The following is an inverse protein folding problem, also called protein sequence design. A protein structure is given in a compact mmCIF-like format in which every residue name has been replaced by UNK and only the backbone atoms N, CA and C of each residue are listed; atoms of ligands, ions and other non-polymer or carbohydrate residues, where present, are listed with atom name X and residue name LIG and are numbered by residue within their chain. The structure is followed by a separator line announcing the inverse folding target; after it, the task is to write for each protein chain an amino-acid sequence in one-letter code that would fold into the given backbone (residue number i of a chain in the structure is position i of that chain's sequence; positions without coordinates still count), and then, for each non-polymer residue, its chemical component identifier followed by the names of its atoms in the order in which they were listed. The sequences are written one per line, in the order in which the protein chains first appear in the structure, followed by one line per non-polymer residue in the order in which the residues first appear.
data_IF_112548765456
#
_entry.id   IF_112548765456
#
_cell.length_a   1.000
_cell.length_b   1.000
_cell.length_c   1.000
_cell.angle_alpha   90.00
_cell.angle_beta   90.00
_cell.angle_gamma   90.00
#
_symmetry.space_group_name_H-M   'P 1'
#
loop_
_entity.id
_entity.type
_entity.pdbx_description
1 polymer ?
#
# COMPACT_ATOMS: atom_id res chain seq x y z
N UNK A 1 -9.75 10.18 -21.65
CA UNK A 1 -10.56 9.07 -20.50
C UNK A 1 -9.35 8.34 -19.43
N UNK A 2 -9.75 8.29 -18.51
CA UNK A 2 -8.98 8.14 -17.18
C UNK A 2 -8.45 5.97 -17.52
N UNK A 3 -7.13 6.11 -17.64
CA UNK A 3 -7.36 4.52 -17.80
C UNK A 3 -7.02 3.86 -16.20
N UNK A 4 -7.16 4.38 -14.95
CA UNK A 4 -7.23 4.31 -13.90
C UNK A 4 -7.75 3.18 -13.58
N UNK A 5 -8.54 1.82 -14.19
CA UNK A 5 -8.54 0.40 -13.65
C UNK A 5 -7.70 -0.09 -12.98
N UNK A 6 -8.31 -1.29 -12.60
CA UNK A 6 -7.57 -2.71 -12.14
C UNK A 6 -8.20 -3.22 -12.95
N UNK A 7 -6.77 -3.80 -13.39
CA UNK A 7 -6.82 -5.00 -14.58
C UNK A 7 -6.12 -6.70 -14.54
N UNK A 8 -7.37 -7.94 -14.14
CA UNK A 8 -6.76 -8.96 -14.14
C UNK A 8 -6.65 -9.85 -15.67
N UNK A 9 -5.23 -9.98 -15.24
CA UNK A 9 -4.36 -10.97 -16.71
C UNK A 9 -4.73 -11.99 -16.26
N UNK A 10 -5.34 -12.93 -17.42
CA UNK A 10 -5.57 -14.50 -17.11
C UNK A 10 -4.28 -14.86 -18.08
N UNK A 11 -3.19 -15.38 -17.64
CA UNK A 11 -1.82 -16.33 -18.04
C UNK A 11 -2.27 -18.16 -17.81
N UNK A 12 -3.55 -18.45 -17.59
CA UNK A 12 -3.69 -19.89 -17.71
C UNK A 12 -3.26 -20.63 -19.20
N UNK A 13 -3.47 -19.47 -20.33
CA UNK A 13 -2.90 -19.48 -21.41
C UNK A 13 -1.78 -19.23 -21.95
N UNK A 14 -0.31 -19.09 -21.74
CA UNK A 14 0.33 -18.26 -22.72
C UNK A 14 0.69 -17.53 -23.82
N UNK A 15 -0.49 -17.88 -24.45
CA UNK A 15 -0.81 -17.69 -25.99
C UNK A 15 -1.78 -16.80 -25.82
N UNK A 16 -2.50 -16.65 -25.34
CA UNK A 16 -4.15 -15.96 -25.75
C UNK A 16 -4.31 -15.39 -23.95
N UNK A 17 -2.70 -14.51 -23.47
CA UNK A 17 -3.19 -13.83 -22.52
C UNK A 17 -4.27 -12.69 -22.63
N UNK A 18 -5.62 -12.53 -21.64
CA UNK A 18 -6.17 -11.61 -22.05
C UNK A 18 -6.42 -10.90 -20.71
N UNK A 19 -6.02 -9.29 -20.79
CA UNK A 19 -6.29 -8.72 -19.75
C UNK A 19 -7.97 -8.25 -19.90
N UNK A 20 -8.51 -8.43 -18.54
CA UNK A 20 -9.88 -7.79 -18.02
C UNK A 20 -9.99 -6.76 -16.85
N UNK A 21 -10.79 -5.84 -17.76
CA UNK A 21 -10.90 -4.73 -16.14
C UNK A 21 -11.72 -5.33 -15.19
N UNK A 22 -11.57 -5.44 -14.41
CA UNK A 22 -12.29 -5.81 -13.48
C UNK A 22 -12.80 -5.02 -12.36
N UNK A 23 -12.21 -3.92 -12.29
CA UNK A 23 -12.71 -2.24 -11.70
C UNK A 23 -12.35 -1.14 -12.52
N UNK A 24 -13.41 -0.86 -13.16
CA UNK A 24 -13.20 0.58 -14.04
C UNK A 24 -12.84 1.46 -13.76
N UNK A 25 -13.14 1.74 -12.29
CA UNK A 25 -12.79 3.35 -12.04
C UNK A 25 -12.52 2.79 -9.97
N UNK A 26 -10.98 3.35 -10.23
CA UNK A 26 -10.38 3.48 -8.50
C UNK A 26 -11.63 4.99 -7.68
N UNK A 27 -12.35 4.74 -6.79
CA UNK A 27 -13.08 5.81 -6.18
C UNK A 27 -11.98 7.11 -6.25
N UNK A 28 -11.80 7.90 -7.12
CA UNK A 28 -10.74 9.24 -7.28
C UNK A 28 -11.76 10.23 -6.62
N UNK A 29 -13.19 9.97 -7.04
CA UNK A 29 -13.87 11.47 -6.42
C UNK A 29 -13.66 11.21 -4.53
N UNK A 30 -13.85 9.85 -3.96
CA UNK A 30 -13.29 10.25 -2.78
C UNK A 30 -12.43 10.48 -2.24
N UNK A 31 -11.25 11.21 -2.74
CA UNK A 31 -10.12 11.52 -2.21
C UNK A 31 -9.28 12.39 -3.10
N UNK A 32 -9.03 14.08 -2.96
CA UNK A 32 -8.84 14.72 -4.16
C UNK A 32 -6.95 14.71 -3.38
N UNK A 33 -6.81 13.76 -2.33
CA UNK A 33 -5.22 14.24 -1.80
C UNK A 33 -4.51 12.71 -1.77
N UNK A 34 -4.84 12.16 -2.42
CA UNK A 34 -4.19 10.64 -2.89
C UNK A 34 -2.84 11.08 -3.47
N UNK A 35 -1.62 10.24 -2.39
CA UNK A 35 -0.39 10.64 -2.84
C UNK A 35 0.04 9.38 -3.90
N UNK A 36 0.20 8.28 -2.94
CA UNK A 36 0.46 6.82 -3.99
C UNK A 36 -0.93 6.16 -3.41
N UNK A 37 -0.77 4.75 -4.52
CA UNK A 37 -1.83 3.68 -4.21
C UNK A 37 -0.93 2.16 -4.35
N UNK A 38 -1.20 1.50 -3.48
CA UNK A 38 0.02 -0.15 -3.50
C UNK A 38 -1.46 -0.97 -3.74
N UNK A 39 -1.13 -1.86 -4.19
CA UNK A 39 -1.90 -3.08 -3.74
C UNK A 39 -1.10 -4.65 -2.88
N UNK A 40 -1.49 -5.33 -2.37
CA UNK A 40 -0.72 -6.04 -1.88
C UNK A 40 -2.09 -7.75 -1.43
N UNK A 41 -1.64 -8.30 -2.08
CA UNK A 41 -2.48 -9.94 -1.09
C UNK A 41 -2.03 -10.07 -0.19
N UNK A 42 -3.21 -10.58 0.69
CA UNK A 42 -3.44 -10.64 2.22
C UNK A 42 -4.61 -11.54 2.28
N UNK A 43 -4.36 -12.82 3.03
CA UNK A 43 -4.93 -13.86 3.26
C UNK A 43 -6.26 -13.98 2.30
N UNK A 44 -6.07 -14.50 1.07
CA UNK A 44 -7.26 -13.91 0.05
C UNK A 44 -7.54 -13.46 -0.54
N UNK A 45 -7.54 -12.07 0.28
CA UNK A 45 -8.08 -10.64 -0.18
C UNK A 45 -6.80 -10.10 -1.17
N UNK A 46 -7.47 -9.24 -2.16
CA UNK A 46 -6.94 -8.23 -2.80
C UNK A 46 -6.66 -7.54 -2.46
N UNK A 47 -6.02 -6.50 -1.48
CA UNK A 47 -5.93 -5.04 -0.60
C UNK A 47 -5.45 -3.67 -1.86
N UNK A 48 -6.45 -2.61 -2.28
CA UNK A 48 -5.60 -1.49 -2.32
C UNK A 48 -5.27 -0.31 -1.36
N UNK A 49 -4.00 -0.17 -0.67
CA UNK A 49 -3.79 0.73 -0.16
C UNK A 49 -3.24 1.76 -0.47
N UNK A 50 -4.03 3.08 0.26
CA UNK A 50 -3.80 4.64 -0.32
C UNK A 50 -3.10 4.94 0.09
N UNK A 51 -2.23 5.64 0.12
CA UNK A 51 -1.74 6.99 0.88
C UNK A 51 -2.64 7.91 0.47
N UNK A 52 -2.15 9.20 1.64
CA UNK A 52 -3.23 10.69 1.35
C UNK A 52 -2.57 11.49 2.38
N UNK A 53 -2.61 12.76 1.59
CA UNK A 53 -2.49 13.75 2.65
C UNK A 53 -3.94 14.16 3.04
N UNK A 54 -3.82 14.59 4.39
CA UNK A 54 -5.26 15.08 4.98
C UNK A 54 -5.62 16.39 4.34
N UNK A 55 -6.75 16.81 4.36
CA UNK A 55 -7.51 17.77 3.99
C UNK A 55 -6.66 19.43 5.02
N UNK A 56 -7.33 19.33 5.92
CA UNK A 56 -7.31 20.28 7.00
C UNK A 56 -5.31 20.67 7.64
N UNK A 57 -5.19 19.76 7.22
CA UNK A 57 -3.53 19.66 7.21
C UNK A 57 -2.94 18.96 6.15
N UNK A 58 -2.14 19.08 5.05
CA UNK A 58 -1.32 18.59 4.45
C UNK A 58 -0.40 17.67 4.51
N UNK A 59 0.07 18.18 5.44
CA UNK A 59 1.42 17.88 6.24
C UNK A 59 1.06 15.94 6.96
N UNK A 60 0.09 16.00 7.53
CA UNK A 60 -0.73 14.96 7.54
C UNK A 60 -0.57 14.26 7.20
N UNK A 61 -0.07 12.67 6.78
CA UNK A 61 -0.19 12.31 6.20
C UNK A 61 -0.96 10.55 6.44
N UNK A 62 -2.08 9.91 5.85
CA UNK A 62 -2.65 9.12 6.85
C UNK A 62 -2.66 7.48 5.27
N UNK A 63 -3.26 6.49 5.93
CA UNK A 63 -3.29 5.57 5.10
C UNK A 63 -4.96 4.78 5.52
N UNK A 64 -5.28 4.34 4.23
CA UNK A 64 -6.96 3.55 3.77
C UNK A 64 -6.44 2.49 3.00
N UNK A 65 -7.48 1.53 3.43
CA UNK A 65 -6.78 0.17 2.85
C UNK A 65 -8.48 -0.21 2.64
N UNK A 66 -8.57 -1.22 1.62
CA UNK A 66 -9.68 -1.23 0.78
C UNK A 66 -9.50 -2.76 0.14
N UNK A 67 -10.42 -3.54 0.54
CA UNK A 67 -10.96 -4.82 -0.34
C UNK A 67 -11.08 -4.67 -1.81
N UNK A 68 -10.23 -5.27 -2.97
CA UNK A 68 -10.47 -4.62 -4.14
C UNK A 68 -12.02 -5.21 -4.57
N UNK A 69 -13.01 -5.03 -5.25
CA UNK A 69 -14.09 -5.50 -5.55
C UNK A 69 -13.92 -5.89 -7.04
N UNK A 70 -13.50 -7.27 -7.02
CA UNK A 70 -13.22 -8.69 -7.80
C UNK A 70 -14.69 -8.75 -8.64
N UNK A 71 -15.38 -8.50 -7.90
CA UNK A 71 -17.26 -9.54 -8.34
C UNK A 71 -17.78 -8.90 -9.01
N UNK A 72 -17.98 -8.14 -8.52
CA UNK A 72 -18.82 -6.86 -8.95
C UNK A 72 -18.39 -5.81 -9.12
N UNK A 73 -17.31 -5.24 -9.36
CA UNK A 73 -16.30 -3.97 -10.19
C UNK A 73 -16.88 -2.66 -9.22
N UNK A 74 -17.70 -2.49 -8.17
CA UNK A 74 -18.42 -1.20 -7.47
C UNK A 74 -17.67 -1.27 -6.35
N UNK A 75 -17.21 -0.55 -6.30
CA UNK A 75 -16.70 0.75 -4.41
C UNK A 75 -17.60 0.34 -3.47
N UNK A 76 -17.89 0.20 -2.82
CA UNK A 76 -18.76 0.08 -1.24
C UNK A 76 -17.83 0.49 -0.76
N UNK A 77 -18.45 1.58 0.11
CA UNK A 77 -18.06 2.37 1.74
C UNK A 77 -17.51 1.06 2.42
N UNK A 78 -18.42 -0.30 3.06
CA UNK A 78 -18.19 -1.59 3.78
C UNK A 78 -17.26 -2.22 3.47
N UNK A 79 -16.80 -1.94 1.73
CA UNK A 79 -14.98 -2.43 1.53
C UNK A 79 -13.77 -1.58 2.32
N UNK A 80 -13.94 -0.81 3.03
CA UNK A 80 -13.27 -0.26 4.01
C UNK A 80 -12.32 -1.54 5.08
N UNK A 81 -11.28 -1.80 5.09
CA UNK A 81 -10.50 -2.43 5.78
C UNK A 81 -9.88 -1.78 6.94
N UNK A 82 -10.31 -1.48 8.16
CA UNK A 82 -9.81 -1.00 9.32
C UNK A 82 -9.41 -1.85 10.05
N UNK A 83 -9.41 -3.13 10.24
CA UNK A 83 -8.34 -4.15 11.08
C UNK A 83 -7.86 -5.32 9.85
N UNK A 84 -6.80 -5.64 10.39
CA UNK A 84 -5.98 -6.57 9.28
C UNK A 84 -6.09 -7.51 10.16
N UNK A 85 -6.64 -7.83 12.07
CA UNK A 85 -6.21 -8.61 12.87
C UNK A 85 -4.81 -8.71 12.75
N UNK A 86 -3.92 -10.04 13.12
CA UNK A 86 -2.90 -10.05 13.54
C UNK A 86 -1.86 -10.48 12.12
N UNK A 87 -2.58 -9.51 11.04
CA UNK A 87 -1.85 -9.42 9.96
C UNK A 87 -1.02 -7.98 10.17
N UNK A 88 0.19 -7.36 9.12
CA UNK A 88 0.59 -5.95 9.14
C UNK A 88 1.01 -6.27 7.14
N UNK A 89 0.96 -5.02 7.19
CA UNK A 89 1.19 -4.33 5.58
C UNK A 89 2.42 -3.67 5.33
N UNK A 90 3.40 -4.15 4.53
CA UNK A 90 4.38 -3.97 4.23
C UNK A 90 4.49 -2.73 2.85
N UNK A 91 4.79 -1.32 2.51
CA UNK A 91 4.11 -0.89 1.50
C UNK A 91 5.73 0.19 0.87
N UNK A 92 6.00 0.37 -0.40
CA UNK A 92 6.99 0.91 -0.70
C UNK A 92 7.02 1.76 -2.45
N UNK A 93 7.14 2.99 -2.37
CA UNK A 93 7.37 3.45 -3.32
C UNK A 93 8.22 2.97 -4.61
N UNK A 94 8.49 2.02 -4.89
CA UNK A 94 10.07 1.58 -5.54
C UNK A 94 9.93 -0.15 -5.49
N UNK A 95 9.04 -0.53 -4.00
CA UNK A 95 9.11 -1.96 -4.00
C UNK A 95 7.42 -2.60 -4.02
N UNK A 96 7.52 -4.01 -4.10
CA UNK A 96 6.47 -4.69 -4.12
C UNK A 96 5.28 -4.69 -2.69
N UNK A 97 4.96 -4.62 -2.42
CA UNK A 97 3.70 -4.36 -1.24
C UNK A 97 3.40 -5.95 -0.87
N UNK A 98 3.40 -6.64 0.76
CA UNK A 98 3.69 -8.09 1.16
C UNK A 98 2.94 -7.68 2.43
N UNK A 99 2.20 -8.78 2.52
CA UNK A 99 1.27 -9.00 3.95
C UNK A 99 2.19 -9.88 4.80
N UNK A 100 1.89 -9.72 5.89
CA UNK A 100 2.61 -10.64 6.73
C UNK A 100 2.04 -10.84 7.82
N UNK A 101 1.53 -12.08 8.31
CA UNK A 101 1.64 -12.43 10.03
C UNK A 101 2.64 -11.47 10.79
N UNK A 102 1.93 -11.01 11.41
CA UNK A 102 2.63 -9.57 12.55
C UNK A 102 3.52 -10.79 13.48
N UNK A 103 2.73 -11.82 13.97
CA UNK A 103 3.25 -12.72 15.22
C UNK A 103 4.57 -13.42 14.86
N UNK A 104 4.60 -13.74 13.29
CA UNK A 104 5.66 -14.46 12.68
C UNK A 104 6.65 -13.82 12.65
N UNK A 105 7.10 -12.51 12.46
CA UNK A 105 8.04 -11.87 12.47
C UNK A 105 8.27 -10.68 13.70
N UNK A 106 7.72 -11.09 14.63
CA UNK A 106 7.58 -9.75 15.96
C UNK A 106 6.92 -8.16 15.39
N UNK A 107 6.24 -7.76 14.40
CA UNK A 107 5.58 -6.99 14.02
C UNK A 107 4.19 -6.96 14.71
N UNK A 108 4.05 -5.19 14.86
CA UNK A 108 2.85 -4.97 15.37
C UNK A 108 1.74 -5.56 14.19
N UNK A 109 0.79 -5.83 14.95
CA UNK A 109 -0.47 -5.92 14.29
C UNK A 109 -1.43 -5.19 13.71
N UNK A 110 -2.42 -5.27 12.64
CA UNK A 110 -2.92 -4.19 12.50
C UNK A 110 -2.41 -2.72 11.77
N UNK A 111 -1.22 -2.83 11.09
CA UNK A 111 -0.41 -1.79 11.22
C UNK A 111 0.08 -1.88 9.40
N UNK A 112 0.72 -0.76 8.63
CA UNK A 112 0.96 -0.64 7.51
C UNK A 112 2.48 -0.02 8.02
N UNK A 113 3.39 -0.98 7.75
CA UNK A 113 4.79 -0.09 7.35
C UNK A 113 5.09 0.06 6.00
N UNK A 114 5.88 1.74 5.76
CA UNK A 114 6.01 2.22 4.73
C UNK A 114 7.30 2.22 4.67
N UNK A 115 7.91 2.77 3.70
CA UNK A 115 9.23 3.50 3.16
C UNK A 115 9.24 3.54 1.66
N UNK A 116 9.11 4.97 2.09
CA UNK A 116 8.94 5.96 0.36
C UNK A 116 10.52 6.74 0.31
N UNK A 117 10.49 7.59 -0.58
CA UNK A 117 11.88 8.55 -0.77
C UNK A 117 12.03 9.42 -0.27
N UNK A 118 13.41 9.89 0.46
CA UNK A 118 14.18 10.96 1.54
C UNK A 118 14.13 10.30 2.84
N UNK A 119 14.36 9.11 3.01
CA UNK A 119 14.37 8.39 4.37
C UNK A 119 12.91 8.78 4.92
N UNK A 120 11.54 8.71 4.02
CA UNK A 120 10.90 8.34 5.10
C UNK A 120 10.12 7.27 5.42
N UNK A 121 10.58 6.54 6.28
CA UNK A 121 10.19 5.47 6.94
C UNK A 121 9.36 5.51 8.70
N UNK A 122 8.14 4.51 8.44
CA UNK A 122 7.54 4.67 9.44
C UNK A 122 6.84 3.51 9.58
N UNK A 123 6.01 3.42 10.64
CA UNK A 123 4.79 2.53 11.06
C UNK A 123 3.55 3.49 11.27
N UNK A 124 2.43 3.25 10.23
CA UNK A 124 1.23 3.71 10.53
C UNK A 124 0.28 2.46 11.26
N UNK A 125 -0.34 3.00 12.52
CA UNK A 125 -1.38 2.07 13.01
C UNK A 125 -2.60 2.31 12.57
N UNK A 126 -3.42 1.49 12.48
CA UNK A 126 -4.91 1.50 11.44
C UNK A 126 -5.72 1.55 12.30
N UNK A 127 -5.70 1.19 13.81
CA UNK A 127 -6.86 1.38 14.60
C UNK A 127 -6.77 2.87 15.42
N UNK A 128 -5.40 3.95 15.55
CA UNK A 128 -6.07 5.09 15.96
C UNK A 128 -5.08 5.94 15.06
N UNK A 129 -4.92 5.43 14.03
CA UNK A 129 -4.73 6.03 12.81
C UNK A 129 -3.16 7.07 12.99
N UNK A 130 -2.79 6.89 13.91
CA UNK A 130 -1.32 7.62 14.23
C UNK A 130 0.02 6.96 13.71
N UNK A 131 0.88 7.84 13.15
CA UNK A 131 1.92 7.86 12.28
C UNK A 131 3.29 7.69 13.32
N UNK A 132 4.16 6.47 13.57
CA UNK A 132 5.53 6.63 14.18
C UNK A 132 6.69 6.71 13.32
N UNK A 133 6.63 7.99 12.85
CA UNK A 133 7.81 8.50 12.15
C UNK A 133 9.18 8.19 12.35
N UNK A 134 9.42 7.16 11.71
CA UNK A 134 10.85 6.93 11.91
C UNK A 134 11.87 7.80 10.96
N UNK A 135 11.90 9.49 10.88
CA UNK A 135 12.71 10.34 10.14
C UNK A 135 14.26 9.40 10.18
N UNK A 136 14.38 8.96 9.07
CA UNK A 136 16.03 8.31 8.71
C UNK A 136 17.00 9.63 9.16
N UNK A 137 17.57 9.97 9.94
CA UNK A 137 18.58 10.93 10.14
C UNK A 137 18.71 12.17 9.46
N UNK A 138 17.96 13.33 10.05
CA UNK A 138 18.72 14.93 9.61
C UNK A 138 20.24 14.79 9.27
N UNK A 139 21.01 13.38 9.41
CA UNK A 139 22.47 14.04 9.04
C UNK A 139 22.14 14.03 7.46
N UNK A 140 22.49 15.52 7.39
CA UNK A 140 22.85 15.92 5.94
C UNK A 140 24.43 15.69 5.29
N UNK A 141 24.80 14.60 6.36
CA UNK A 141 25.69 13.43 5.49
C UNK A 141 25.66 12.31 4.13
N UNK A 142 24.46 12.07 4.19
CA UNK A 142 24.42 10.74 3.07
C UNK A 142 24.26 11.56 1.74
N UNK A 143 23.47 13.06 1.52
CA UNK A 143 23.39 13.97 0.54
C UNK A 143 24.22 13.29 -1.02
N UNK A 144 25.19 12.67 -0.86
CA UNK A 144 26.19 12.35 -2.03
C UNK A 144 26.27 10.62 -1.86
N UNK A 145 25.58 9.67 -1.44
CA UNK A 145 25.78 8.42 -1.52
C UNK A 145 24.44 7.98 -2.27
N UNK A 146 24.79 7.17 -3.46
CA UNK A 146 24.05 6.22 -4.07
C UNK A 146 22.94 5.77 -3.55
N UNK A 147 22.71 5.53 -2.10
CA UNK A 147 22.10 4.55 -1.58
C UNK A 147 20.60 5.89 -1.39
N UNK A 148 20.23 6.81 -1.57
CA UNK A 148 18.87 7.62 -1.71
C UNK A 148 18.36 6.68 -3.24
N UNK A 149 18.83 5.86 -3.90
CA UNK A 149 18.70 5.18 -5.26
C UNK A 149 18.14 4.16 -5.40
N UNK A 150 18.67 3.27 -4.56
CA UNK A 150 18.37 1.66 -3.99
C UNK A 150 16.67 1.72 -3.84
N UNK A 151 15.59 0.91 -4.20
CA UNK A 151 14.72 0.95 -3.55
C UNK A 151 14.72 -0.12 -1.96
N UNK A 152 14.00 0.59 -1.35
CA UNK A 152 13.52 -0.81 -0.22
C UNK A 152 12.96 -1.24 -0.66
N UNK A 153 13.66 -2.53 -1.15
CA UNK A 153 12.68 -3.52 -1.04
C UNK A 153 12.43 -4.52 -0.02
N UNK A 154 10.68 -4.71 0.06
CA UNK A 154 9.79 -5.66 1.17
C UNK A 154 10.19 -6.86 0.59
N UNK A 155 10.91 -8.34 0.74
CA UNK A 155 10.99 -9.29 0.37
C UNK A 155 10.12 -10.22 1.41
N UNK A 156 9.29 -11.00 1.60
CA UNK A 156 8.81 -12.32 1.99
C UNK A 156 9.97 -13.01 1.06
N UNK A 157 11.06 -13.73 2.27
CA UNK A 157 11.48 -14.69 1.80
C UNK A 157 11.02 -16.35 1.65
N UNK A 158 11.32 -16.82 0.97
CA UNK A 158 10.62 -18.53 0.73
C UNK A 158 11.62 -19.58 1.17
N UNK A 159 12.55 -18.99 1.84
CA UNK A 159 13.55 -20.44 2.13
C UNK A 159 13.05 -21.09 3.71
#
# INVERSE_FOLDING_TARGET
MNNDGIWVCDTENPKQAKANVVVPEIPWGLWPFVRHSFMAESAGDLLLVIFYSKAEDPSTRGFRVFKVPLRDGYWHSDLEVKDLGNRTLFVGIHSGSISVVASDYGCKPNCIYFSFLYSYYGIYNMKDGTTQEHLGSRTLALRESLMSWLPHLWIQPSF
#
